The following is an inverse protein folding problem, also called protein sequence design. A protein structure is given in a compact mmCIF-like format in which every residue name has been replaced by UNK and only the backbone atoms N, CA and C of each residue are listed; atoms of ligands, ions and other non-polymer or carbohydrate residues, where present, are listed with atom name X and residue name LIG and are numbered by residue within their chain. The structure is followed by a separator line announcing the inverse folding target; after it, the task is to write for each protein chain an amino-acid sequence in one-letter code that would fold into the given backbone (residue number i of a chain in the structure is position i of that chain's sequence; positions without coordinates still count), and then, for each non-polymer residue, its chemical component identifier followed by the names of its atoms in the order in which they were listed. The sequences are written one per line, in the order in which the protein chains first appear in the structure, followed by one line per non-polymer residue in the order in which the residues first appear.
data_IF_357140254718
#
_entry.id   IF_357140254718
#
_cell.length_a   1.000
_cell.length_b   1.000
_cell.length_c   1.000
_cell.angle_alpha   90.00
_cell.angle_beta   90.00
_cell.angle_gamma   90.00
#
_symmetry.space_group_name_H-M   'P 1'
#
loop_
_entity.id
_entity.type
_entity.pdbx_description
1 polymer ?
#
# COMPACT_ATOMS: atom_id res chain seq x y z
N UNK A 1 18.04 -34.43 44.46
CA UNK A 1 17.55 -32.94 44.82
C UNK A 1 17.23 -32.00 43.21
N UNK A 2 15.96 -32.04 42.93
CA UNK A 2 15.18 -31.25 41.72
C UNK A 2 15.63 -29.94 42.36
N UNK A 3 16.43 -28.85 41.61
CA UNK A 3 16.05 -27.32 41.11
C UNK A 3 14.84 -27.17 40.88
N UNK A 4 14.37 -26.51 40.84
CA UNK A 4 13.30 -25.56 40.90
C UNK A 4 13.75 -24.26 40.02
N UNK A 5 13.99 -23.93 38.78
CA UNK A 5 13.80 -22.59 38.37
C UNK A 5 12.43 -22.17 38.61
N UNK A 6 12.61 -21.11 39.21
CA UNK A 6 11.19 -20.03 39.36
C UNK A 6 11.16 -18.91 38.48
N UNK A 7 11.04 -18.96 37.27
CA UNK A 7 11.19 -18.13 35.95
C UNK A 7 9.89 -16.60 36.84
N UNK A 8 10.49 -16.00 36.74
CA UNK A 8 9.80 -14.74 37.29
C UNK A 8 9.09 -14.27 35.87
N UNK A 9 7.83 -14.38 35.53
CA UNK A 9 6.89 -13.84 34.27
C UNK A 9 6.67 -12.39 34.66
N UNK A 10 7.45 -10.88 34.45
CA UNK A 10 6.94 -9.97 34.62
C UNK A 10 6.17 -9.82 33.26
N UNK A 11 5.20 -9.27 34.31
CA UNK A 11 3.88 -8.91 32.96
C UNK A 11 4.18 -7.29 32.87
N UNK A 12 4.97 -7.31 31.71
CA UNK A 12 4.78 -6.15 31.08
C UNK A 12 3.82 -5.71 30.51
N UNK A 13 2.43 -5.19 30.94
CA UNK A 13 1.35 -4.02 31.07
C UNK A 13 1.89 -2.59 30.33
N UNK A 14 2.26 -2.75 28.78
CA UNK A 14 2.29 -1.59 28.50
C UNK A 14 1.66 -1.47 27.96
N UNK A 15 0.49 -0.48 28.96
CA UNK A 15 -0.79 0.56 28.51
C UNK A 15 0.06 1.65 28.34
N UNK A 16 0.58 1.63 26.64
CA UNK A 16 0.70 2.78 25.69
C UNK A 16 -0.38 3.02 24.82
N UNK A 17 -1.35 4.08 24.79
CA UNK A 17 -1.82 4.50 24.27
C UNK A 17 -1.45 4.62 22.91
N UNK A 18 -2.32 3.72 22.00
CA UNK A 18 -1.50 4.22 20.70
C UNK A 18 -1.39 5.61 20.25
N UNK A 19 -0.34 5.86 20.16
CA UNK A 19 0.13 7.48 19.53
C UNK A 19 -0.35 7.06 18.27
N UNK A 20 -1.72 8.51 18.60
CA UNK A 20 -2.46 8.41 17.23
C UNK A 20 -1.83 8.74 15.82
N UNK A 21 -1.18 8.18 14.88
CA UNK A 21 -0.19 8.68 13.48
C UNK A 21 -1.28 9.14 12.81
N UNK A 22 -2.38 9.02 12.99
CA UNK A 22 -3.51 9.77 11.94
C UNK A 22 -4.50 8.83 12.21
N UNK A 23 -5.56 9.59 10.64
CA UNK A 23 -7.08 8.65 10.67
C UNK A 23 -6.71 8.48 9.18
N UNK A 24 -7.65 7.37 8.92
CA UNK A 24 -8.24 6.60 7.92
C UNK A 24 -9.60 6.75 7.49
N UNK A 25 -9.94 7.06 6.22
CA UNK A 25 -11.43 6.47 6.08
C UNK A 25 -11.41 5.62 4.68
N UNK A 26 -11.84 4.19 5.14
CA UNK A 26 -11.91 3.03 4.09
C UNK A 26 -13.13 2.76 4.15
N UNK A 27 -13.40 1.82 3.19
CA UNK A 27 -14.70 0.89 2.62
C UNK A 27 -15.04 -0.24 3.79
N UNK A 28 -16.48 0.06 4.39
CA UNK A 28 -16.41 -1.47 4.93
C UNK A 28 -16.50 -2.60 4.67
N UNK A 29 -16.74 -3.03 3.35
CA UNK A 29 -17.36 -3.88 2.29
C UNK A 29 -15.80 -4.66 1.93
N UNK A 30 -14.85 -4.04 1.94
CA UNK A 30 -13.97 -4.14 1.44
C UNK A 30 -12.19 -4.06 2.45
N UNK A 31 -12.61 -2.90 2.91
CA UNK A 31 -11.44 -2.39 3.67
C UNK A 31 -10.31 -1.36 3.11
N UNK A 32 -10.76 -1.31 1.49
CA UNK A 32 -10.30 -0.60 0.66
C UNK A 32 -10.01 1.11 1.48
N UNK A 33 -8.66 1.18 1.29
CA UNK A 33 -8.01 2.48 1.81
C UNK A 33 -8.84 3.68 0.93
N UNK A 34 -9.80 4.53 1.16
CA UNK A 34 -10.36 5.72 0.64
C UNK A 34 -9.64 7.05 1.01
N UNK A 35 -8.73 7.59 2.09
CA UNK A 35 -8.45 8.92 2.52
C UNK A 35 -7.71 8.61 3.81
N UNK A 36 -6.75 9.04 3.55
CA UNK A 36 -5.40 9.23 5.09
C UNK A 36 -5.28 10.94 4.96
N UNK A 37 -5.61 11.11 6.55
CA UNK A 37 -5.15 12.12 7.15
C UNK A 37 -3.75 12.26 8.05
N UNK A 38 -2.79 12.37 7.93
CA UNK A 38 -2.10 12.59 9.19
C UNK A 38 -2.40 13.11 10.77
N UNK A 39 -1.89 13.25 11.90
CA UNK A 39 -2.00 13.71 12.44
C UNK A 39 -3.73 13.18 13.58
N UNK A 40 -4.09 14.21 14.45
CA UNK A 40 -5.33 14.39 14.69
C UNK A 40 -6.50 14.72 14.36
N UNK A 41 -6.69 14.44 12.95
CA UNK A 41 -7.94 15.06 12.12
C UNK A 41 -8.85 14.86 13.28
N UNK A 42 -10.14 15.54 13.13
CA UNK A 42 -11.53 16.03 13.65
C UNK A 42 -11.87 15.07 13.18
N UNK A 43 -12.55 14.24 14.08
CA UNK A 43 -13.65 13.00 13.82
C UNK A 43 -14.85 13.34 12.54
N UNK A 44 -14.75 12.53 11.70
CA UNK A 44 -15.97 13.18 11.01
C UNK A 44 -15.61 13.66 9.61
N UNK A 45 -14.35 14.29 9.72
CA UNK A 45 -13.78 14.92 8.79
C UNK A 45 -13.40 14.52 7.24
N UNK A 46 -12.69 13.11 7.61
CA UNK A 46 -12.61 12.14 5.98
C UNK A 46 -13.65 11.55 5.69
N UNK A 47 -14.69 10.93 6.81
CA UNK A 47 -15.92 10.91 6.13
C UNK A 47 -16.94 11.71 5.75
N UNK A 48 -16.77 13.20 6.13
CA UNK A 48 -17.52 14.09 5.24
C UNK A 48 -16.85 14.56 4.27
N UNK A 49 -15.64 14.36 3.92
CA UNK A 49 -15.13 14.75 2.52
C UNK A 49 -15.55 13.27 1.30
N UNK A 50 -15.16 12.02 2.00
CA UNK A 50 -16.10 10.92 1.44
C UNK A 50 -17.19 11.15 0.84
N UNK A 51 -18.46 11.72 1.63
CA UNK A 51 -19.62 11.68 1.98
C UNK A 51 -20.02 12.69 0.37
N UNK A 52 -19.35 13.79 0.46
CA UNK A 52 -19.07 15.24 -0.61
C UNK A 52 -18.86 14.43 -2.10
N UNK A 53 -17.65 13.67 -2.18
CA UNK A 53 -17.17 13.07 -3.35
C UNK A 53 -18.15 12.02 -3.51
N UNK A 54 -19.03 11.78 -3.22
CA UNK A 54 -20.36 11.06 -3.56
C UNK A 54 -20.03 9.73 -2.81
N UNK A 55 -19.14 8.85 -2.33
CA UNK A 55 -19.43 7.57 -1.46
C UNK A 55 -20.72 7.71 -0.31
N UNK A 56 -21.30 6.80 -0.25
CA UNK A 56 -22.44 6.27 0.59
C UNK A 56 -22.04 6.32 2.04
N UNK A 57 -22.20 7.16 3.02
CA UNK A 57 -21.46 7.52 4.74
C UNK A 57 -21.90 5.98 5.10
N UNK A 58 -22.88 5.14 5.00
CA UNK A 58 -23.39 3.98 5.18
C UNK A 58 -22.31 3.06 5.01
N UNK A 59 -21.54 2.96 3.62
CA UNK A 59 -20.40 1.70 3.38
C UNK A 59 -18.95 2.15 3.80
N UNK A 60 -18.91 3.43 4.40
CA UNK A 60 -16.97 4.36 4.79
C UNK A 60 -17.33 4.27 6.53
N UNK A 61 -16.30 3.69 7.30
CA UNK A 61 -16.00 4.22 8.31
C UNK A 61 -14.37 4.81 8.06
N UNK A 62 -14.56 5.96 9.73
CA UNK A 62 -13.29 6.55 9.87
C UNK A 62 -12.75 6.16 10.90
N UNK A 63 -11.48 5.82 11.28
CA UNK A 63 -10.82 5.26 12.38
C UNK A 63 -9.63 5.91 12.52
N UNK A 64 -9.24 6.01 13.30
CA UNK A 64 -7.46 6.28 14.48
C UNK A 64 -6.51 5.22 13.77
N UNK A 65 -5.51 5.07 13.18
CA UNK A 65 -4.51 4.24 13.38
C UNK A 65 -3.58 4.88 13.97
N UNK A 66 -2.44 3.94 14.60
CA UNK A 66 -1.58 3.53 15.02
C UNK A 66 -0.69 3.61 13.66
N UNK A 67 0.84 4.12 13.80
CA UNK A 67 1.94 4.17 12.71
C UNK A 67 2.04 2.98 12.27
N UNK A 68 1.94 1.33 13.11
CA UNK A 68 2.46 0.37 12.44
C UNK A 68 0.99 -0.30 11.49
N UNK A 69 -0.44 0.25 11.96
CA UNK A 69 -1.42 -0.14 10.87
C UNK A 69 -1.50 0.89 9.78
N UNK A 70 -1.09 1.88 9.58
CA UNK A 70 -0.82 2.66 8.65
C UNK A 70 0.46 1.98 8.04
N UNK A 71 1.19 2.08 8.08
CA UNK A 71 2.67 0.84 7.21
C UNK A 71 1.60 -0.72 6.49
N UNK A 72 1.17 -0.83 6.97
CA UNK A 72 0.47 -2.34 7.00
C UNK A 72 -0.90 -1.78 5.43
N UNK A 73 -1.73 -0.49 6.47
CA UNK A 73 -2.89 0.04 5.01
C UNK A 73 -1.88 0.17 3.68
N UNK A 74 -1.04 1.49 4.15
CA UNK A 74 -0.17 1.75 2.99
C UNK A 74 0.67 0.95 1.90
N UNK A 75 1.36 -0.90 2.71
CA UNK A 75 1.33 -1.56 1.48
C UNK A 75 0.34 -2.09 1.17
N UNK A 76 -0.68 -2.34 1.37
CA UNK A 76 -1.84 -3.01 0.96
C UNK A 76 -2.32 -2.75 -0.40
N UNK A 77 -2.44 -0.82 -0.20
CA UNK A 77 -3.71 -0.15 -1.06
C UNK A 77 -3.02 0.41 -1.84
N UNK A 78 -1.61 0.81 -1.16
CA UNK A 78 -0.76 2.35 -2.20
C UNK A 78 0.69 1.00 -2.78
N UNK A 79 1.59 0.86 -1.79
CA UNK A 79 2.77 0.53 -2.94
C UNK A 79 2.64 -0.89 -2.93
N UNK A 80 2.21 -1.98 -2.62
CA UNK A 80 1.72 -3.76 -3.61
C UNK A 80 1.36 -3.21 -4.97
N UNK A 81 0.04 -2.33 -5.26
CA UNK A 81 -0.44 -2.06 -6.27
C UNK A 81 0.72 -1.72 -7.20
N UNK A 82 1.10 -0.37 -6.77
CA UNK A 82 2.25 0.87 -7.29
C UNK A 82 3.25 -0.52 -7.95
N UNK A 83 3.89 -1.42 -7.51
CA UNK A 83 4.84 -2.28 -7.39
C UNK A 83 4.34 -2.87 -8.92
N UNK A 84 3.16 -3.80 -8.55
CA UNK A 84 2.54 -4.97 -9.77
C UNK A 84 2.12 -4.03 -11.34
N UNK A 85 1.30 -2.76 -10.84
CA UNK A 85 1.47 -1.99 -11.85
C UNK A 85 2.45 -2.05 -12.65
N UNK A 86 3.93 -1.05 -12.55
CA UNK A 86 5.47 -1.02 -12.58
C UNK A 86 5.45 -2.40 -13.19
N UNK A 87 5.81 -3.64 -12.76
CA UNK A 87 6.18 -5.01 -13.30
C UNK A 87 5.15 -5.28 -14.63
N UNK A 88 3.51 -4.99 -14.30
CA UNK A 88 2.83 -5.39 -15.42
C UNK A 88 3.31 -4.37 -16.50
N UNK A 89 3.69 -3.07 -16.48
CA UNK A 89 4.27 -2.01 -17.32
C UNK A 89 5.45 -2.60 -18.75
N UNK A 90 6.37 -2.90 -17.14
CA UNK A 90 7.66 -3.27 -17.98
C UNK A 90 7.59 -4.82 -18.78
N UNK A 91 7.08 -6.04 -18.12
CA UNK A 91 6.00 -6.90 -18.82
C UNK A 91 5.96 -6.46 -19.76
N UNK A 92 5.13 -5.42 -20.33
CA UNK A 92 4.21 -5.23 -21.43
C UNK A 92 5.24 -4.70 -22.33
N UNK A 93 6.13 -3.54 -21.72
CA UNK A 93 7.38 -3.47 -22.56
C UNK A 93 7.94 -4.53 -23.19
N UNK A 94 8.63 -5.07 -22.28
CA UNK A 94 9.61 -6.63 -23.20
C UNK A 94 9.12 -7.04 -23.73
N UNK A 95 7.54 -7.79 -23.92
CA UNK A 95 7.00 -8.34 -24.84
C UNK A 95 6.89 -7.44 -26.04
N UNK A 96 6.35 -6.12 -26.14
CA UNK A 96 6.52 -5.46 -27.63
C UNK A 96 7.52 -5.37 -27.53
N UNK A 97 8.69 -4.97 -27.61
CA UNK A 97 10.11 -4.91 -28.06
C UNK A 97 10.66 -6.44 -28.85
N UNK A 98 10.23 -7.34 -27.72
CA UNK A 98 10.38 -8.91 -28.38
C UNK A 98 9.35 -8.98 -29.85
N UNK A 99 8.12 -8.32 -29.60
CA UNK A 99 7.25 -8.48 -30.96
C UNK A 99 7.89 -7.96 -31.85
N UNK A 100 8.32 -6.23 -31.69
CA UNK A 100 8.47 -5.78 -32.61
C UNK A 100 9.92 -5.91 -33.55
N UNK A 101 11.14 -6.52 -32.41
CA UNK A 101 12.25 -7.08 -33.18
C UNK A 101 12.14 -8.25 -33.85
N UNK A 102 11.38 -8.90 -33.58
CA UNK A 102 10.76 -10.14 -34.28
C UNK A 102 10.14 -10.26 -35.43
N UNK A 103 9.44 -8.97 -35.76
CA UNK A 103 8.63 -8.87 -36.90
C UNK A 103 9.44 -7.85 -37.51
N UNK A 104 10.27 -7.62 -37.28
CA UNK A 104 11.54 -6.40 -38.39
C UNK A 104 12.82 -7.79 -38.49
N UNK A 105 12.45 -8.96 -37.87
CA UNK A 105 13.74 -10.01 -38.16
C UNK A 105 14.96 -9.28 -37.78
N UNK A 106 15.18 -8.34 -36.42
CA UNK A 106 16.39 -7.84 -35.94
C UNK A 106 16.89 -8.91 -34.93
N UNK A 107 18.70 -8.78 -34.68
CA UNK A 107 19.15 -9.09 -33.34
C UNK A 107 18.92 -8.74 -32.51
N UNK A 108 19.01 -9.29 -31.28
CA UNK A 108 18.86 -8.73 -30.15
C UNK A 108 19.69 -7.26 -29.66
N UNK A 109 21.26 -7.21 -30.92
CA UNK A 109 21.86 -6.40 -30.70
C UNK A 109 21.70 -4.98 -31.96
N UNK A 110 21.29 -6.01 -32.75
CA UNK A 110 20.61 -4.85 -33.99
C UNK A 110 19.48 -3.95 -33.43
N UNK A 111 18.30 -4.65 -32.44
CA UNK A 111 17.11 -3.92 -31.95
C UNK A 111 18.17 -3.02 -30.74
N UNK A 112 18.88 -3.54 -30.07
CA UNK A 112 19.33 -2.57 -28.80
C UNK A 112 20.16 -1.22 -29.79
N UNK A 113 21.10 -1.47 -30.78
CA UNK A 113 21.85 -0.55 -31.37
C UNK A 113 20.65 0.38 -31.73
N UNK A 114 19.80 0.27 -32.66
CA UNK A 114 18.63 1.08 -33.04
C UNK A 114 17.69 1.66 -31.80
N UNK A 115 17.98 0.96 -30.62
CA UNK A 115 17.06 1.89 -29.55
C UNK A 115 18.06 3.06 -29.40
N UNK A 116 19.33 3.24 -29.09
CA UNK A 116 20.45 4.09 -28.73
C UNK A 116 20.40 5.08 -29.95
N UNK A 117 20.33 4.76 -31.30
CA UNK A 117 20.38 6.03 -32.47
C UNK A 117 18.93 6.50 -32.31
N UNK A 118 17.90 6.14 -32.02
CA UNK A 118 16.36 6.61 -31.65
C UNK A 118 16.31 7.89 -30.60
N UNK A 119 16.88 7.15 -29.20
CA UNK A 119 16.65 8.32 -28.49
C UNK A 119 17.91 9.03 -27.98
#
# INVERSE_FOLDING_TARGET
MKSLIFILLISISINSYPDVYGRVCIEKATGRLLEFQQGDALLGTLKQNRTRAGDNPNDIEEKKVTKAEWLAIEDTWITQPAKEKKQQKENQNKIKEDNLRTKLGLTKQDFKDLKEVIN
#
